data_IF_636487448658
#
_entry.id   IF_636487448658
#
_cell.length_a   1.000
_cell.length_b   1.000
_cell.length_c   1.000
_cell.angle_alpha   90.00
_cell.angle_beta   90.00
_cell.angle_gamma   90.00
#
_symmetry.space_group_name_H-M   'P 1'
#
loop_
_entity.id
_entity.type
_entity.pdbx_description
1 polymer ?
#
# COMPACT_ATOMS: atom_id res chain seq x y z
N UNK A 1 -16.78 18.33 -8.93
CA UNK A 1 -16.29 17.56 -10.53
C UNK A 1 -16.78 16.14 -9.99
N UNK A 2 -18.03 15.76 -11.19
CA UNK A 2 -18.89 14.76 -11.37
C UNK A 2 -18.66 13.28 -11.81
N UNK A 3 -17.32 12.55 -11.28
CA UNK A 3 -17.02 11.14 -11.66
C UNK A 3 -17.58 10.29 -12.53
N UNK A 4 -19.17 10.89 -12.45
CA UNK A 4 -19.70 9.85 -13.61
C UNK A 4 -19.42 10.68 -15.11
N UNK A 5 -19.82 11.95 -15.41
CA UNK A 5 -19.76 12.93 -16.50
C UNK A 5 -18.55 12.75 -17.10
N UNK A 6 -17.59 13.16 -16.12
CA UNK A 6 -15.48 12.33 -16.39
C UNK A 6 -15.63 11.07 -17.06
N UNK A 7 -16.17 10.20 -16.53
CA UNK A 7 -16.50 8.61 -17.10
C UNK A 7 -16.98 8.59 -18.69
N UNK A 8 -18.06 8.90 -18.52
CA UNK A 8 -18.92 9.10 -19.50
C UNK A 8 -18.25 10.22 -21.08
N UNK A 9 -17.59 11.26 -20.85
CA UNK A 9 -16.34 11.66 -21.62
C UNK A 9 -15.28 11.01 -21.93
N UNK A 10 -14.50 10.29 -21.21
CA UNK A 10 -13.50 9.57 -21.49
C UNK A 10 -13.71 8.03 -22.52
N UNK A 11 -15.14 7.71 -21.87
CA UNK A 11 -15.44 6.29 -22.58
C UNK A 11 -15.59 6.88 -24.88
N UNK A 12 -16.61 7.93 -24.23
CA UNK A 12 -16.92 8.46 -25.59
C UNK A 12 -15.46 8.67 -26.40
N UNK A 13 -14.52 9.23 -26.07
CA UNK A 13 -13.52 10.12 -26.29
C UNK A 13 -12.84 8.53 -27.09
N UNK A 14 -12.79 7.80 -26.28
CA UNK A 14 -11.94 6.27 -26.74
C UNK A 14 -12.50 5.43 -27.23
N UNK A 15 -14.31 5.83 -27.62
CA UNK A 15 -14.60 5.01 -28.61
C UNK A 15 -14.82 5.75 -29.89
N UNK A 16 -14.68 7.07 -29.83
CA UNK A 16 -14.64 7.76 -31.15
C UNK A 16 -12.78 7.61 -31.76
N UNK A 17 -12.18 7.89 -30.90
CA UNK A 17 -10.78 7.13 -31.09
C UNK A 17 -10.31 5.55 -31.94
N UNK A 18 -11.18 4.74 -31.47
CA UNK A 18 -11.10 3.30 -31.67
C UNK A 18 -11.58 3.27 -33.41
N UNK A 19 -12.90 4.18 -32.88
CA UNK A 19 -13.82 3.93 -34.46
C UNK A 19 -13.00 4.83 -35.53
N UNK A 20 -12.27 5.50 -35.14
CA UNK A 20 -11.66 6.61 -35.94
C UNK A 20 -10.36 5.53 -36.99
N UNK A 21 -10.11 4.87 -36.73
CA UNK A 21 -9.05 3.63 -37.57
C UNK A 21 -10.51 2.98 -38.50
N UNK A 22 -11.07 2.22 -38.41
CA UNK A 22 -12.09 1.45 -39.48
C UNK A 22 -13.30 2.40 -39.96
N UNK A 23 -13.21 2.71 -41.37
CA UNK A 23 -14.53 3.50 -41.26
C UNK A 23 -14.63 1.81 -42.79
N UNK A 24 -15.78 0.99 -42.32
CA UNK A 24 -15.96 -0.05 -43.35
C UNK A 24 -16.71 0.46 -44.29
N UNK A 25 -16.99 -0.17 -45.62
CA UNK A 25 -17.96 0.87 -46.87
C UNK A 25 -19.12 0.08 -47.34
N UNK A 26 -18.99 -1.19 -46.64
CA UNK A 26 -20.20 -2.00 -46.87
C UNK A 26 -21.08 -2.07 -45.78
N UNK A 27 -22.45 -2.03 -46.12
CA UNK A 27 -23.77 -1.69 -44.83
C UNK A 27 -23.80 -2.67 -43.91
N UNK A 28 -23.66 -3.81 -44.01
CA UNK A 28 -23.81 -4.86 -43.75
C UNK A 28 -22.77 -4.93 -42.44
N UNK A 29 -21.56 -4.97 -42.80
CA UNK A 29 -20.58 -4.70 -41.62
C UNK A 29 -20.67 -3.48 -40.69
N UNK A 30 -20.99 -2.61 -41.20
CA UNK A 30 -21.70 -1.18 -40.65
C UNK A 30 -22.25 -1.37 -39.47
N UNK A 31 -23.43 -1.86 -40.21
CA UNK A 31 -24.45 -2.72 -39.35
C UNK A 31 -24.19 -3.42 -37.87
N UNK A 32 -23.34 -4.67 -38.35
CA UNK A 32 -22.66 -5.12 -37.24
C UNK A 32 -22.09 -4.40 -36.42
N UNK A 33 -21.00 -4.33 -36.42
CA UNK A 33 -19.95 -3.30 -35.72
C UNK A 33 -21.13 -1.83 -34.96
N UNK A 34 -22.01 -1.10 -35.38
CA UNK A 34 -22.56 -0.06 -34.29
C UNK A 34 -23.34 -1.04 -33.05
N UNK A 35 -23.72 -2.35 -33.47
CA UNK A 35 -24.83 -2.89 -33.10
C UNK A 35 -23.56 -3.90 -32.10
N UNK A 36 -22.76 -4.40 -32.24
CA UNK A 36 -21.47 -4.93 -31.25
C UNK A 36 -20.80 -3.59 -29.92
N UNK A 37 -20.26 -2.48 -30.48
CA UNK A 37 -20.09 -1.57 -29.92
C UNK A 37 -21.38 -0.90 -28.69
N UNK A 38 -22.23 -0.77 -29.16
CA UNK A 38 -23.90 -0.71 -28.69
C UNK A 38 -23.91 -1.62 -27.08
N UNK A 39 -23.37 -2.85 -27.47
CA UNK A 39 -23.53 -4.05 -26.21
C UNK A 39 -22.95 -3.07 -25.01
N UNK A 40 -21.49 -2.38 -25.29
CA UNK A 40 -21.03 -1.80 -23.68
C UNK A 40 -20.05 -3.03 -23.87
N UNK A 41 -19.88 -3.80 -24.45
CA UNK A 41 -18.86 -4.79 -24.31
C UNK A 41 -17.45 -4.46 -24.41
N UNK A 42 -17.16 -3.43 -25.02
CA UNK A 42 -15.66 -3.00 -25.36
C UNK A 42 -15.43 -1.91 -24.45
N UNK A 43 -16.06 -1.78 -23.55
CA UNK A 43 -16.21 0.09 -22.49
C UNK A 43 -17.42 -0.63 -21.24
N UNK A 44 -16.75 -1.70 -20.63
CA UNK A 44 -17.17 -2.22 -19.45
C UNK A 44 -17.64 -1.37 -18.37
N UNK A 45 -18.32 -1.42 -17.47
CA UNK A 45 -18.44 -0.49 -16.37
C UNK A 45 -17.49 -0.45 -15.66
N UNK A 46 -16.80 0.51 -14.72
CA UNK A 46 -15.94 0.81 -14.52
C UNK A 46 -15.97 -0.29 -12.77
N UNK A 47 -14.78 -0.97 -12.40
CA UNK A 47 -15.26 -1.44 -11.32
C UNK A 47 -15.01 -0.38 -10.14
N UNK A 48 -16.20 -0.38 -9.88
CA UNK A 48 -16.24 0.18 -8.21
C UNK A 48 -15.93 -0.47 -7.50
N UNK A 49 -14.66 -0.36 -6.70
CA UNK A 49 -14.06 -0.77 -6.15
C UNK A 49 -14.69 0.17 -4.81
N UNK A 50 -15.13 -0.28 -3.48
CA UNK A 50 -14.75 0.96 -2.83
C UNK A 50 -13.70 0.33 -1.81
N UNK A 51 -12.94 1.28 -1.66
CA UNK A 51 -11.77 1.14 -1.16
C UNK A 51 -12.02 1.38 0.77
N UNK A 52 -12.43 0.23 1.29
CA UNK A 52 -12.76 0.75 2.92
C UNK A 52 -11.24 1.11 3.04
N UNK A 53 -11.54 2.38 3.83
CA UNK A 53 -10.30 3.01 4.82
C UNK A 53 -9.68 1.87 5.93
N UNK A 54 -8.68 1.32 5.70
CA UNK A 54 -7.97 0.56 6.72
C UNK A 54 -8.78 1.17 8.09
N UNK A 55 -9.10 -0.13 9.07
CA UNK A 55 -9.63 0.53 10.47
C UNK A 55 -8.23 0.76 11.21
N UNK A 56 -8.87 2.32 11.81
CA UNK A 56 -7.59 3.06 12.53
C UNK A 56 -7.12 1.95 13.54
N UNK A 57 -5.89 1.97 14.40
CA UNK A 57 -5.63 1.90 14.88
C UNK A 57 -4.70 2.56 16.29
N UNK A 58 -4.19 2.12 17.36
CA UNK A 58 -3.45 3.22 18.09
C UNK A 58 -2.45 3.45 17.79
N UNK A 59 -2.02 4.70 17.90
CA UNK A 59 -0.36 5.16 17.86
C UNK A 59 0.78 4.50 18.23
N UNK A 60 2.16 4.55 17.66
CA UNK A 60 3.25 4.16 18.61
C UNK A 60 3.67 4.50 20.01
N UNK A 61 3.45 5.74 20.09
CA UNK A 61 3.39 5.98 21.70
C UNK A 61 2.51 5.96 22.29
N UNK A 62 1.02 5.64 22.48
CA UNK A 62 0.12 4.78 22.62
C UNK A 62 0.20 3.21 23.19
N UNK A 63 1.04 2.98 22.40
CA UNK A 63 1.05 1.47 22.32
C UNK A 63 2.58 0.99 23.55
N UNK A 64 3.56 2.65 23.65
CA UNK A 64 4.41 3.20 24.53
C UNK A 64 4.01 2.94 26.05
N UNK A 65 3.11 3.55 25.72
CA UNK A 65 2.53 4.28 27.09
C UNK A 65 1.20 3.10 28.14
N UNK A 66 1.40 1.72 27.15
CA UNK A 66 0.65 0.55 27.17
C UNK A 66 1.77 -0.23 28.14
N UNK A 67 3.06 -0.25 27.96
CA UNK A 67 4.03 -0.97 28.34
C UNK A 67 4.09 -2.28 27.33
N UNK A 68 3.38 -2.14 26.17
CA UNK A 68 3.44 -2.90 25.23
C UNK A 68 4.74 -3.18 24.10
N UNK A 69 5.52 -1.25 24.01
CA UNK A 69 6.72 -1.38 22.96
C UNK A 69 7.71 -0.77 24.04
N UNK A 70 9.13 -0.81 23.56
CA UNK A 70 10.34 -0.38 24.16
C UNK A 70 10.33 1.17 24.17
N UNK A 71 10.49 2.12 25.15
CA UNK A 71 10.01 3.66 24.98
C UNK A 71 10.84 4.39 23.96
N UNK A 72 12.17 3.72 23.21
CA UNK A 72 12.58 4.59 22.19
C UNK A 72 11.91 4.33 20.68
N UNK A 73 11.18 3.19 20.66
CA UNK A 73 10.05 3.16 19.81
C UNK A 73 9.25 4.36 19.46
N UNK A 74 8.70 4.51 20.49
CA UNK A 74 7.93 6.26 20.39
C UNK A 74 9.38 7.15 19.43
N UNK A 75 10.76 7.28 19.61
CA UNK A 75 11.24 7.79 18.76
C UNK A 75 11.30 7.53 17.64
N UNK A 76 12.22 6.36 17.49
CA UNK A 76 11.98 6.07 15.99
C UNK A 76 10.96 6.56 15.12
N UNK A 77 9.59 5.55 15.81
CA UNK A 77 8.77 5.48 14.53
C UNK A 77 7.54 6.88 14.52
N UNK A 78 8.06 7.71 13.67
CA UNK A 78 7.56 8.92 13.82
C UNK A 78 7.69 9.13 12.20
N UNK A 79 6.82 10.06 11.93
CA UNK A 79 6.73 10.65 10.33
C UNK A 79 7.08 12.56 10.25
N UNK A 80 7.62 12.47 9.20
CA UNK A 80 8.03 13.86 8.99
C UNK A 80 9.10 14.69 9.94
N UNK A 81 10.05 13.84 10.09
CA UNK A 81 11.58 14.50 10.86
C UNK A 81 12.64 15.06 10.11
N UNK A 82 11.87 16.04 9.22
CA UNK A 82 12.49 17.42 8.20
C UNK A 82 12.69 18.37 9.17
N UNK A 83 13.47 18.83 8.45
CA UNK A 83 14.17 20.36 9.15
C UNK A 83 13.90 20.36 10.82
N UNK A 84 14.68 19.14 11.43
CA UNK A 84 14.94 19.19 12.67
C UNK A 84 13.93 19.53 13.63
N UNK A 85 12.49 18.83 13.31
CA UNK A 85 11.31 18.89 14.12
C UNK A 85 11.32 17.44 14.68
N UNK A 86 11.00 17.05 15.70
CA UNK A 86 10.27 15.73 16.24
C UNK A 86 9.40 14.89 15.26
N UNK A 87 8.82 15.53 14.55
CA UNK A 87 7.83 14.68 13.52
C UNK A 87 6.57 14.29 14.37
N UNK A 88 5.65 13.81 13.85
CA UNK A 88 4.48 13.18 14.43
C UNK A 88 4.57 11.56 14.50
N UNK A 89 3.66 10.95 15.46
CA UNK A 89 3.91 9.55 16.21
C UNK A 89 3.10 8.57 14.80
N UNK A 90 3.75 7.80 14.25
CA UNK A 90 2.89 6.90 13.55
C UNK A 90 1.84 6.48 14.15
N UNK A 91 0.86 6.69 12.92
CA UNK A 91 -0.97 6.31 13.46
C UNK A 91 -1.15 4.80 12.83
N UNK A 92 -1.23 3.78 13.24
CA UNK A 92 -1.13 2.37 12.92
C UNK A 92 -2.66 2.30 13.01
N UNK A 93 -2.29 1.30 11.37
CA UNK A 93 -4.10 0.31 11.43
C UNK A 93 -4.11 -0.81 12.24
N UNK A 94 -5.48 -1.31 12.78
CA UNK A 94 -5.52 -2.31 13.24
C UNK A 94 -4.71 -3.64 12.54
N UNK A 95 -4.65 -3.99 11.93
CA UNK A 95 -3.96 -4.98 11.60
C UNK A 95 -2.60 -5.29 11.43
N UNK A 96 -1.72 -3.75 12.12
CA UNK A 96 -0.34 -3.61 12.36
C UNK A 96 -0.29 -3.96 13.73
N UNK A 97 -1.06 -3.21 14.23
CA UNK A 97 -1.37 -3.18 15.80
C UNK A 97 -1.65 -4.91 16.07
N UNK A 98 -2.57 -5.77 15.28
CA UNK A 98 -2.23 -7.17 15.68
C UNK A 98 -1.33 -7.85 15.59
N UNK A 99 -0.46 -7.48 14.07
CA UNK A 99 0.79 -8.30 14.07
C UNK A 99 1.93 -8.15 15.27
N UNK A 100 1.86 -6.41 15.61
CA UNK A 100 3.20 -6.02 17.01
C UNK A 100 2.41 -6.97 17.97
N UNK A 101 1.14 -7.60 18.37
CA UNK A 101 0.19 -7.99 20.06
C UNK A 101 0.96 -9.37 19.32
N UNK A 102 0.78 -10.07 18.51
CA UNK A 102 0.79 -11.44 17.69
C UNK A 102 2.98 -11.90 18.23
N UNK A 103 3.49 -10.84 17.66
CA UNK A 103 5.10 -10.77 17.85
C UNK A 103 5.54 -10.72 19.17
N UNK A 104 4.98 -9.99 20.02
CA UNK A 104 4.73 -9.71 21.62
C UNK A 104 4.26 -11.06 22.21
N UNK A 105 3.33 -11.72 21.96
CA UNK A 105 3.39 -13.41 22.60
C UNK A 105 3.60 -14.35 21.88
N UNK A 106 5.09 -14.03 21.04
CA UNK A 106 6.09 -14.94 20.59
C UNK A 106 5.57 -15.78 19.52
N UNK A 107 4.68 -15.19 19.10
CA UNK A 107 3.76 -16.05 17.95
C UNK A 107 4.20 -15.77 16.58
N UNK A 108 4.39 -16.56 15.81
CA UNK A 108 4.27 -16.37 14.32
C UNK A 108 3.34 -15.94 13.78
N UNK A 109 3.04 -15.15 12.48
CA UNK A 109 2.12 -14.75 11.89
C UNK A 109 2.25 -14.31 10.24
N UNK A 110 1.17 -14.74 9.20
CA UNK A 110 1.30 -14.15 8.27
C UNK A 110 0.37 -13.22 7.71
N UNK A 111 0.86 -11.83 7.20
CA UNK A 111 0.05 -10.88 7.51
C UNK A 111 -0.54 -10.44 5.48
N UNK A 112 -1.72 -10.73 5.54
CA UNK A 112 -2.78 -10.28 4.40
C UNK A 112 -2.83 -9.35 4.04
N UNK A 113 -3.09 -8.50 3.44
CA UNK A 113 -3.27 -7.27 3.28
C UNK A 113 -2.67 -6.76 1.36
N UNK A 114 -3.39 -5.31 1.30
CA UNK A 114 -3.85 -4.78 -0.15
C UNK A 114 -2.15 -4.11 0.23
N UNK A 115 -2.03 -3.82 -1.60
CA UNK A 115 -1.09 -3.00 -1.35
C UNK A 115 -1.06 -1.56 -0.97
N UNK A 116 0.25 -0.67 -0.48
CA UNK A 116 -0.22 0.38 0.36
C UNK A 116 -0.85 0.35 1.47
N UNK A 117 -0.86 -0.68 2.05
CA UNK A 117 -1.76 -0.78 3.73
C UNK A 117 -0.50 -0.22 4.57
N UNK A 118 0.41 -0.30 4.05
CA UNK A 118 1.58 -0.34 5.04
C UNK A 118 2.20 -1.24 6.07
N UNK A 119 2.16 -2.30 5.54
CA UNK A 119 2.45 -3.62 5.97
C UNK A 119 3.68 -3.69 6.17
N UNK A 120 4.81 -2.58 5.84
CA UNK A 120 5.97 -2.94 6.57
C UNK A 120 6.12 -2.28 7.58
N UNK A 121 5.56 -1.24 8.49
CA UNK A 121 5.29 -1.01 9.75
C UNK A 121 4.63 -2.41 10.94
N UNK A 122 4.09 -3.24 10.25
CA UNK A 122 3.70 -4.41 11.28
C UNK A 122 4.92 -5.43 11.28
N UNK A 123 6.11 -5.73 10.76
CA UNK A 123 7.33 -6.40 10.74
C UNK A 123 8.40 -5.14 11.11
N UNK A 124 8.52 -4.28 11.42
CA UNK A 124 9.58 -3.60 11.43
C UNK A 124 9.43 -2.65 13.16
N UNK A 125 8.41 -2.39 13.55
CA UNK A 125 8.04 -2.22 14.84
C UNK A 125 8.05 -2.90 15.44
N UNK A 126 8.10 -4.79 15.70
CA UNK A 126 8.00 -5.36 16.44
C UNK A 126 9.78 -6.25 16.41
N UNK A 127 10.04 -6.04 14.92
CA UNK A 127 11.77 -6.17 15.17
C UNK A 127 12.81 -5.52 16.05
N UNK A 128 12.70 -3.74 16.00
CA UNK A 128 13.01 -2.81 16.65
C UNK A 128 12.43 -2.54 18.13
N UNK A 129 11.31 -3.16 18.41
CA UNK A 129 11.01 -3.72 19.37
C UNK A 129 11.83 -4.92 20.44
N UNK A 130 12.00 -5.75 19.95
CA UNK A 130 13.01 -6.67 19.96
C UNK A 130 14.55 -6.76 20.10
N UNK A 131 14.96 -6.21 19.14
CA UNK A 131 16.65 -5.35 19.76
C UNK A 131 16.41 -4.65 20.79
N UNK A 132 16.02 -3.64 20.53
CA UNK A 132 15.98 -2.62 22.04
C UNK A 132 15.63 -3.14 22.92
N UNK A 133 15.02 -3.86 23.66
CA UNK A 133 14.08 -4.86 24.54
C UNK A 133 15.53 -5.81 24.96
N UNK A 134 16.46 -6.16 23.68
CA UNK A 134 17.59 -7.61 24.49
C UNK A 134 19.28 -6.51 24.42
N UNK A 135 18.89 -5.64 24.02
CA UNK A 135 19.92 -4.84 24.04
C UNK A 135 20.36 -3.77 25.41
N UNK A 136 18.94 -3.81 26.21
CA UNK A 136 19.43 -3.53 27.86
C UNK A 136 19.16 -4.94 28.22
N UNK A 137 18.69 -5.92 27.87
CA UNK A 137 19.61 -7.00 28.95
C UNK A 137 20.72 -7.32 28.80
N UNK A 138 21.65 -7.20 26.87
CA UNK A 138 22.76 -7.42 27.26
C UNK A 138 23.84 -6.51 27.82
N UNK A 139 23.38 -5.66 28.35
CA UNK A 139 24.16 -4.61 28.89
C UNK A 139 25.23 -5.23 30.34
N UNK A 140 24.76 -6.72 30.32
CA UNK A 140 25.60 -7.71 30.91
C UNK A 140 26.05 -9.26 30.07
N UNK A 141 26.39 -9.11 28.80
CA UNK A 141 27.28 -9.75 27.99
C UNK A 141 27.40 -10.02 26.24
N UNK A 142 28.46 -9.94 25.65
CA UNK A 142 28.11 -10.10 24.32
C UNK A 142 27.17 -10.80 23.56
N UNK A 143 26.06 -10.42 22.98
CA UNK A 143 24.79 -10.76 22.16
C UNK A 143 24.83 -10.91 20.86
N UNK A 144 24.08 -12.11 20.23
CA UNK A 144 23.88 -11.55 18.59
C UNK A 144 22.69 -11.51 18.17
N UNK A 145 21.86 -11.14 17.82
CA UNK A 145 21.22 -11.02 17.17
C UNK A 145 20.37 -11.02 15.66
N UNK A 146 20.37 -12.16 14.79
CA UNK A 146 20.13 -12.12 13.57
C UNK A 146 18.92 -11.54 12.81
N UNK A 147 18.30 -10.75 12.45
CA UNK A 147 17.27 -10.45 11.49
C UNK A 147 17.37 -10.44 9.89
N UNK A 148 16.69 -11.57 9.22
CA UNK A 148 16.99 -11.45 7.73
C UNK A 148 15.63 -11.14 7.50
N UNK A 149 16.01 -10.42 6.26
CA UNK A 149 14.25 -9.96 5.48
C UNK A 149 15.12 -10.20 4.33
N UNK A 150 13.50 -10.97 3.69
CA UNK A 150 13.87 -11.67 2.12
C UNK A 150 12.80 -10.42 1.20
N UNK A 151 12.79 -9.85 0.31
CA UNK A 151 12.00 -9.41 -0.36
C UNK A 151 12.59 -9.54 -2.28
N UNK A 152 11.31 -9.98 -2.79
CA UNK A 152 11.62 -10.59 -4.14
C UNK A 152 11.50 -9.62 -4.83
N UNK A 153 12.78 -8.64 -5.60
CA UNK A 153 12.17 -8.09 -6.57
C UNK A 153 12.27 -8.35 -8.07
N UNK A 154 11.43 -8.28 -8.48
CA UNK A 154 11.33 -8.65 -9.84
C UNK A 154 11.06 -7.49 -10.61
N UNK A 155 12.28 -6.80 -10.93
CA UNK A 155 13.06 -6.00 -12.03
C UNK A 155 12.72 -6.74 -13.75
N UNK A 156 11.44 -6.51 -14.45
CA UNK A 156 11.29 -6.21 -15.79
C UNK A 156 12.76 -5.21 -16.04
N UNK A 157 14.05 -5.84 -16.42
CA UNK A 157 14.85 -4.75 -17.21
C UNK A 157 14.07 -4.23 -17.86
N UNK A 158 15.07 -3.03 -18.50
CA UNK A 158 14.94 -1.92 -19.43
C UNK A 158 13.17 -1.20 -19.32
N UNK A 159 13.37 -0.03 -19.17
CA UNK A 159 13.30 1.12 -19.92
C UNK A 159 13.60 2.40 -19.24
N UNK A 160 15.06 2.95 -19.59
CA UNK A 160 15.31 4.30 -20.19
C UNK A 160 14.92 5.36 -18.91
N UNK A 161 16.16 6.08 -18.69
CA UNK A 161 16.30 7.50 -18.40
C UNK A 161 15.83 7.84 -17.33
N UNK A 162 15.89 7.78 -15.69
CA UNK A 162 15.70 8.61 -15.13
C UNK A 162 16.25 10.35 -15.48
N UNK A 163 15.96 10.94 -15.76
CA UNK A 163 16.39 12.96 -16.04
C UNK A 163 15.56 13.19 -14.66
N UNK A 164 16.27 14.04 -13.83
CA UNK A 164 15.68 15.06 -12.74
C UNK A 164 14.77 15.90 -12.95
N UNK A 165 13.99 15.94 -12.54
CA UNK A 165 13.15 17.58 -12.11
C UNK A 165 12.47 17.72 -11.00
#
# INVERSE_FOLDING_TARGET
>A
MDAFSFRNQVIRDYEQFARSFTNPRAEDIRIYLDAEYGTGRYWPSPLIQVNPFFVAGQNVEQLVANRGLHPECAHIFRFGKEGGKPGVPASLHKHQQEAITRCQAGESYVLTTGTGSGKSLSYFIPIFDAILKRKELAEFGEYRMQVRVMAAFDQLSNSGEAKAC
#
